data_IF_995726972992
#
_entry.id   IF_995726972992
#
_cell.length_a   1.000
_cell.length_b   1.000
_cell.length_c   1.000
_cell.angle_alpha   90.00
_cell.angle_beta   90.00
_cell.angle_gamma   90.00
#
_symmetry.space_group_name_H-M   'P 1'
#
loop_
_entity.id
_entity.type
_entity.pdbx_description
1 polymer ?
#
# COMPACT_ATOMS: atom_id res chain seq x y z
N UNK A 1 -6.26 -14.29 -2.43
CA UNK A 1 -7.32 -13.71 -1.11
C UNK A 1 -6.71 -13.98 -0.08
N UNK A 2 -5.97 -15.09 0.16
CA UNK A 2 -5.17 -15.15 1.44
C UNK A 2 -3.73 -14.54 1.48
N UNK A 3 -3.55 -14.40 0.73
CA UNK A 3 -1.61 -13.32 0.55
C UNK A 3 -2.61 -12.14 0.68
N UNK A 4 -2.79 -11.08 1.15
CA UNK A 4 -3.30 -9.48 0.90
C UNK A 4 -1.74 -8.94 0.53
N UNK A 5 -1.35 -8.57 -0.17
CA UNK A 5 0.31 -7.91 -1.09
C UNK A 5 0.18 -8.27 -2.24
N UNK A 6 -0.19 -7.08 -3.25
CA UNK A 6 -0.55 -6.96 -4.44
C UNK A 6 0.82 -7.32 -4.85
N UNK A 7 1.81 -6.65 -4.58
CA UNK A 7 3.46 -6.59 -4.93
C UNK A 7 3.72 -8.18 -4.63
N UNK A 8 3.57 -8.73 -3.81
CA UNK A 8 4.09 -10.00 -3.77
C UNK A 8 3.57 -11.47 -4.49
N UNK A 9 2.51 -11.11 -5.32
CA UNK A 9 1.61 -11.89 -6.16
C UNK A 9 1.90 -11.17 -7.36
N UNK A 10 2.49 -10.36 -8.14
CA UNK A 10 2.84 -9.99 -9.35
C UNK A 10 4.28 -10.37 -9.18
N UNK A 11 5.05 -10.25 -8.09
CA UNK A 11 6.54 -10.94 -8.35
C UNK A 11 6.45 -12.91 -7.94
N UNK A 12 5.82 -13.33 -7.54
CA UNK A 12 5.31 -14.75 -7.26
C UNK A 12 5.05 -15.20 -8.21
N UNK A 13 4.05 -14.69 -9.31
CA UNK A 13 3.28 -14.92 -10.71
C UNK A 13 4.77 -14.83 -11.90
N UNK A 14 5.06 -14.16 -11.68
CA UNK A 14 6.70 -13.55 -12.67
C UNK A 14 7.74 -14.73 -12.51
N UNK A 15 7.87 -14.86 -11.34
CA UNK A 15 9.07 -15.70 -11.01
C UNK A 15 8.23 -17.42 -11.10
N UNK A 16 7.37 -17.98 -11.06
CA UNK A 16 7.02 -18.79 -11.20
C UNK A 16 6.81 -19.09 -13.04
N UNK A 17 6.51 -18.29 -13.59
CA UNK A 17 6.50 -18.05 -14.76
C UNK A 17 8.14 -18.26 -15.79
N UNK A 18 8.64 -17.75 -15.19
CA UNK A 18 10.17 -18.28 -15.23
C UNK A 18 10.74 -19.33 -14.29
N UNK A 19 9.64 -20.33 -13.91
CA UNK A 19 10.34 -21.35 -13.50
C UNK A 19 11.50 -21.25 -12.36
N UNK A 20 11.51 -20.29 -11.50
CA UNK A 20 12.69 -19.84 -10.46
C UNK A 20 12.46 -20.89 -9.15
N UNK A 21 13.09 -21.27 -8.66
CA UNK A 21 13.75 -21.84 -7.52
C UNK A 21 12.65 -20.93 -6.46
N UNK A 22 11.71 -21.74 -5.46
CA UNK A 22 10.38 -21.92 -4.27
C UNK A 22 11.45 -20.50 -3.44
N UNK A 23 12.55 -20.90 -2.92
CA UNK A 23 13.52 -20.36 -1.88
C UNK A 23 13.72 -19.12 -2.79
N UNK A 24 14.00 -18.60 -3.73
CA UNK A 24 14.58 -17.22 -4.52
C UNK A 24 12.91 -16.36 -4.43
N UNK A 25 11.97 -17.50 -4.46
CA UNK A 25 10.43 -16.54 -4.48
C UNK A 25 10.03 -16.02 -3.09
N UNK A 26 10.54 -16.95 -2.29
CA UNK A 26 10.23 -16.46 -0.84
C UNK A 26 10.93 -15.58 -0.90
N UNK A 27 11.99 -15.22 -0.96
CA UNK A 27 13.08 -14.12 -0.26
C UNK A 27 13.20 -13.03 -1.09
N UNK A 28 12.66 -12.93 -2.19
CA UNK A 28 12.31 -12.11 -2.97
C UNK A 28 10.81 -11.22 -2.41
N UNK A 29 10.02 -12.20 -2.62
CA UNK A 29 8.32 -11.71 -1.75
C UNK A 29 8.68 -11.36 -0.24
N UNK A 30 9.85 -11.61 0.36
CA UNK A 30 9.61 -11.16 1.98
C UNK A 30 10.42 -9.98 1.71
N UNK A 31 11.61 -9.81 1.15
CA UNK A 31 12.81 -8.77 0.87
C UNK A 31 11.68 -7.53 0.29
N UNK A 32 11.13 -7.72 -0.83
CA UNK A 32 9.84 -6.44 -1.10
C UNK A 32 9.10 -6.31 0.22
N UNK A 33 8.93 -7.33 0.73
CA UNK A 33 7.10 -6.96 1.55
C UNK A 33 7.93 -6.53 3.35
N UNK A 34 9.23 -6.23 3.71
CA UNK A 34 9.79 -6.24 4.54
C UNK A 34 9.56 -4.54 4.82
N UNK A 35 9.24 -4.01 4.26
CA UNK A 35 8.60 -2.06 4.47
C UNK A 35 7.60 -2.13 5.54
N UNK A 36 6.67 -3.52 4.85
CA UNK A 36 5.46 -2.88 6.02
C UNK A 36 5.58 -3.63 7.74
N UNK A 37 6.65 -4.13 7.61
CA UNK A 37 7.18 -4.47 9.01
C UNK A 37 7.60 -2.95 9.65
N UNK A 38 8.18 -2.27 8.93
CA UNK A 38 8.67 -0.90 9.64
C UNK A 38 7.74 0.26 9.31
N UNK A 39 6.52 -0.15 8.70
CA UNK A 39 5.44 0.84 8.90
C UNK A 39 4.54 0.50 9.88
N UNK A 40 4.71 -0.97 10.09
CA UNK A 40 3.91 -1.73 11.24
C UNK A 40 4.47 -1.02 12.59
N UNK A 41 5.75 -1.03 12.64
CA UNK A 41 6.33 -0.51 14.11
C UNK A 41 6.30 0.76 13.81
N UNK A 42 5.89 1.66 13.13
CA UNK A 42 6.14 3.24 12.77
C UNK A 42 4.50 3.20 13.47
N UNK A 43 3.29 2.90 12.94
CA UNK A 43 2.33 3.21 13.08
C UNK A 43 1.32 2.36 14.19
N UNK A 44 2.51 1.52 15.01
CA UNK A 44 2.15 0.79 16.10
C UNK A 44 2.24 2.42 17.50
N UNK A 45 3.23 2.72 16.97
CA UNK A 45 3.66 3.56 18.01
C UNK A 45 2.54 4.77 18.76
N UNK A 46 1.35 4.67 17.21
CA UNK A 46 0.55 5.99 17.11
C UNK A 46 -0.71 5.02 18.60
N UNK A 47 -0.40 3.76 18.42
CA UNK A 47 -2.33 2.80 19.05
C UNK A 47 -1.22 2.60 20.57
N UNK A 48 -0.04 2.75 21.20
CA UNK A 48 0.17 2.17 22.13
C UNK A 48 -0.76 1.78 23.71
N UNK A 49 -1.50 2.92 23.16
CA UNK A 49 -2.61 2.84 24.42
C UNK A 49 -3.78 1.70 24.11
N UNK A 50 -3.63 0.88 22.85
CA UNK A 50 -5.07 0.23 22.61
C UNK A 50 -4.51 -1.38 23.06
N UNK A 51 -5.58 -2.12 22.79
CA UNK A 51 -4.90 -3.66 23.16
C UNK A 51 -4.12 -4.51 21.89
N UNK A 52 -3.38 -5.10 22.63
CA UNK A 52 -2.26 -5.82 21.72
C UNK A 52 -3.25 -6.64 20.39
N UNK A 53 -4.10 -6.79 20.86
CA UNK A 53 -4.93 -7.39 19.64
C UNK A 53 -5.42 -6.71 18.76
N UNK A 54 -5.71 -5.44 18.85
CA UNK A 54 -6.33 -4.24 17.71
C UNK A 54 -5.19 -3.72 17.25
N UNK A 55 -3.96 -3.70 17.48
CA UNK A 55 -2.09 -3.32 17.14
C UNK A 55 -2.10 -4.29 16.34
N UNK A 56 -2.43 -5.80 16.52
CA UNK A 56 -2.30 -7.06 15.16
C UNK A 56 -3.11 -6.85 14.36
N UNK A 57 -4.57 -6.46 14.47
CA UNK A 57 -4.90 -7.03 13.89
C UNK A 57 -4.80 -5.62 12.37
N UNK A 58 -4.26 -4.31 13.11
CA UNK A 58 -4.00 -3.04 12.28
C UNK A 58 -2.80 -3.23 11.53
N UNK A 59 -1.61 -3.95 12.20
CA UNK A 59 -0.57 -4.40 11.10
C UNK A 59 -1.11 -5.19 9.99
N UNK A 60 -1.75 -6.51 10.55
CA UNK A 60 -2.10 -7.39 9.21
C UNK A 60 -2.72 -6.57 8.05
N UNK A 61 -3.33 -6.06 8.16
CA UNK A 61 -4.44 -4.56 7.17
C UNK A 61 -3.66 -4.03 6.58
N UNK A 62 -2.70 -3.47 6.93
CA UNK A 62 -1.34 -2.48 6.79
C UNK A 62 -0.82 -2.68 5.39
N UNK A 63 -1.21 -1.49 4.46
CA UNK A 63 -0.81 -1.50 3.15
C UNK A 63 0.22 -0.12 3.12
N UNK A 64 0.62 -0.25 2.07
CA UNK A 64 1.31 1.48 1.55
C UNK A 64 0.41 2.36 1.56
N UNK A 65 -0.71 2.02 0.98
CA UNK A 65 -1.76 2.74 1.05
C UNK A 65 -2.50 3.15 2.12
N UNK A 66 -2.45 2.15 3.39
CA UNK A 66 -3.19 2.80 4.49
C UNK A 66 -2.20 3.32 5.22
N UNK A 67 -1.43 3.25 5.22
CA UNK A 67 -0.25 3.49 5.87
C UNK A 67 -0.01 5.14 5.56
N UNK A 68 0.28 5.64 4.27
CA UNK A 68 0.07 7.12 3.84
C UNK A 68 -1.03 7.62 3.84
N UNK A 69 -2.45 6.53 3.90
CA UNK A 69 -3.49 7.80 4.36
C UNK A 69 -3.40 8.07 5.75
N UNK A 70 -2.76 6.80 6.73
CA UNK A 70 -3.05 7.12 8.22
C UNK A 70 -1.95 8.30 8.72
N UNK A 71 -1.14 8.47 7.50
CA UNK A 71 0.20 9.25 7.84
C UNK A 71 -0.23 11.01 7.27
N UNK A 72 -0.82 10.61 6.15
CA UNK A 72 -1.71 12.22 5.88
C UNK A 72 -2.63 12.73 6.79
N UNK A 73 -3.61 11.67 7.68
CA UNK A 73 -5.07 12.07 8.51
C UNK A 73 -3.81 12.75 9.49
N UNK A 74 -3.13 12.00 9.79
CA UNK A 74 -2.38 12.43 11.54
C UNK A 74 -1.39 13.90 11.09
N UNK A 75 -1.19 13.97 9.52
CA UNK A 75 -0.45 15.50 9.77
C UNK A 75 -1.55 16.28 9.57
N UNK A 76 -3.16 16.15 9.14
CA UNK A 76 -3.98 17.09 9.17
C UNK A 76 -4.73 17.43 10.70
N UNK A 77 -4.81 16.49 11.66
CA UNK A 77 -5.05 16.20 13.27
C UNK A 77 -4.27 16.65 14.20
N UNK A 78 -3.19 17.11 13.92
CA UNK A 78 -2.23 17.63 14.66
C UNK A 78 -1.81 16.21 15.75
N UNK A 79 -1.79 15.14 15.19
CA UNK A 79 -0.77 14.11 15.71
C UNK A 79 -1.65 12.48 16.15
N UNK A 80 -3.24 13.04 16.07
CA UNK A 80 -4.15 12.29 16.47
C UNK A 80 -5.03 11.43 15.53
N UNK A 81 -4.38 10.23 15.75
CA UNK A 81 -4.92 9.55 15.10
C UNK A 81 -5.74 8.26 15.49
N UNK A 82 -7.46 8.40 15.14
CA UNK A 82 -8.21 7.25 15.75
C UNK A 82 -8.05 6.03 15.09
N UNK A 83 -8.37 4.92 15.98
CA UNK A 83 -8.21 3.48 15.60
C UNK A 83 -9.82 3.25 14.73
N UNK A 84 -10.46 3.66 15.19
CA UNK A 84 -12.25 3.48 14.39
C UNK A 84 -12.19 3.79 12.65
N UNK A 85 -11.72 4.86 12.41
CA UNK A 85 -11.41 5.56 11.41
C UNK A 85 -10.08 4.56 10.47
N UNK A 86 -8.98 4.29 11.17
CA UNK A 86 -7.92 3.45 10.11
C UNK A 86 -8.64 2.30 10.46
N UNK A 87 -8.58 1.72 11.08
CA UNK A 87 -9.16 0.04 11.08
C UNK A 87 -10.63 0.49 9.51
N UNK A 88 -11.80 1.03 9.72
CA UNK A 88 -12.53 1.15 8.70
C UNK A 88 -11.72 1.74 7.27
N UNK A 89 -10.97 2.12 7.14
CA UNK A 89 -10.03 2.73 5.91
C UNK A 89 -9.56 1.30 5.43
N UNK A 90 -9.00 0.38 6.49
CA UNK A 90 -8.15 -1.04 6.05
C UNK A 90 -9.63 -2.36 5.73
N UNK A 91 -9.89 -1.85 6.13
CA UNK A 91 -11.18 -3.02 5.99
C UNK A 91 -11.66 -2.52 4.09
N UNK A 92 -12.38 -1.04 4.17
CA UNK A 92 -12.63 -0.69 2.78
C UNK A 92 -11.31 -1.56 1.82
N UNK A 93 -10.23 -1.09 2.08
CA UNK A 93 -9.23 -1.06 1.75
C UNK A 93 -9.03 -2.90 0.65
N UNK A 94 -9.26 -3.48 1.93
CA UNK A 94 -9.53 -5.27 1.93
C UNK A 94 -10.35 -5.49 0.97
N UNK A 95 -11.37 -4.94 1.34
CA UNK A 95 -12.70 -5.13 0.36
C UNK A 95 -12.46 -4.96 -0.57
N UNK A 96 -12.43 -3.56 -1.22
CA UNK A 96 -12.23 -3.32 -2.56
C UNK A 96 -10.73 -3.80 -3.17
N UNK A 97 -9.82 -4.47 -2.61
CA UNK A 97 -9.02 -4.97 -3.08
C UNK A 97 -9.15 -6.65 -3.32
N UNK A 98 -10.05 -7.60 -2.77
CA UNK A 98 -10.54 -8.76 -3.28
C UNK A 98 -12.04 -8.33 -4.16
N UNK A 99 -12.91 -7.46 -4.34
CA UNK A 99 -13.76 -7.60 -5.14
C UNK A 99 -12.82 -7.13 -6.47
N UNK A 100 -12.12 -5.89 -6.47
CA UNK A 100 -10.90 -5.78 -7.75
C UNK A 100 -10.47 -7.25 -8.59
N UNK A 101 -9.54 -8.02 -7.12
CA UNK A 101 -8.88 -8.75 -7.37
C UNK A 101 -9.93 -10.54 -8.53
N UNK A 102 -10.93 -10.49 -8.03
CA UNK A 102 -12.60 -11.20 -8.31
C UNK A 102 -12.68 -10.88 -9.80
N UNK A 103 -13.11 -9.50 -9.98
CA UNK A 103 -13.64 -9.07 -11.44
C UNK A 103 -12.44 -9.22 -12.35
N UNK A 104 -11.15 -9.19 -11.67
CA UNK A 104 -10.07 -9.01 -12.62
C UNK A 104 -9.47 -10.52 -13.02
N UNK A 105 -9.77 -11.60 -12.09
CA UNK A 105 -9.74 -13.46 -12.38
C UNK A 105 -10.84 -13.31 -13.27
N UNK A 106 -12.10 -12.96 -13.49
CA UNK A 106 -12.96 -13.33 -14.11
C UNK A 106 -13.07 -12.54 -15.34
N UNK A 107 -12.89 -11.20 -15.36
CA UNK A 107 -12.63 -10.88 -16.62
C UNK A 107 -11.15 -10.93 -17.62
N UNK A 108 -10.40 -11.27 -16.79
CA UNK A 108 -8.84 -11.95 -17.14
C UNK A 108 -8.68 -12.50 -18.65
N UNK A 109 -10.05 -13.74 -18.63
CA UNK A 109 -10.21 -14.19 -19.78
C UNK A 109 -10.77 -13.82 -20.79
N UNK A 110 -11.47 -12.49 -20.85
CA UNK A 110 -12.42 -12.03 -21.30
C UNK A 110 -11.00 -10.80 -22.15
N UNK A 111 -9.79 -10.87 -22.08
CA UNK A 111 -9.14 -9.66 -22.36
C UNK A 111 -8.30 -10.32 -23.02
N UNK A 112 -8.34 -9.91 -24.44
CA UNK A 112 -8.01 -11.15 -25.77
C UNK A 112 -6.31 -10.24 -25.39
N UNK A 113 -6.12 -9.14 -25.21
CA UNK A 113 -4.99 -8.41 -25.66
C UNK A 113 -4.43 -7.36 -24.24
N UNK A 114 -4.29 -7.38 -23.53
CA UNK A 114 -3.77 -6.70 -21.64
C UNK A 114 -2.74 -6.17 -22.12
N UNK A 115 -2.18 -5.75 -23.03
CA UNK A 115 -0.75 -5.15 -22.91
C UNK A 115 -0.80 -4.10 -23.84
N UNK A 116 -2.12 -4.02 -24.99
CA UNK A 116 -2.10 -2.94 -25.52
C UNK A 116 -3.40 -1.99 -24.78
N UNK A 117 -3.94 -2.12 -23.24
CA UNK A 117 -4.97 -1.25 -22.74
C UNK A 117 -3.84 -0.37 -21.38
N UNK A 118 -2.55 -0.77 -21.38
CA UNK A 118 -1.02 -0.03 -21.29
C UNK A 118 -1.25 -0.55 -19.38
N UNK A 119 -2.15 -1.87 -19.40
CA UNK A 119 -2.00 -2.31 -17.06
C UNK A 119 -1.03 -2.80 -16.72
N UNK A 120 0.54 -2.13 -17.76
CA UNK A 120 1.78 -2.70 -16.95
C UNK A 120 2.11 -1.26 -16.27
N UNK A 121 1.90 -0.21 -16.70
CA UNK A 121 1.78 1.00 -16.21
C UNK A 121 1.18 1.78 -15.25
N UNK A 122 -0.14 0.71 -14.82
CA UNK A 122 -1.45 1.12 -14.09
C UNK A 122 -0.60 1.32 -12.28
N UNK A 123 0.40 0.34 -12.16
CA UNK A 123 1.25 0.54 -10.49
C UNK A 123 1.90 1.86 -10.44
N UNK A 124 2.92 2.15 -12.29
CA UNK A 124 3.56 3.08 -11.90
C UNK A 124 2.49 4.56 -11.57
N UNK A 125 1.37 4.53 -12.28
CA UNK A 125 0.73 5.72 -12.33
C UNK A 125 -0.17 5.85 -10.90
N UNK A 126 -0.31 4.74 -10.10
CA UNK A 126 -0.46 4.63 -8.41
C UNK A 126 0.54 5.49 -7.94
N UNK A 127 1.51 5.09 -7.85
CA UNK A 127 2.76 5.49 -6.89
C UNK A 127 3.33 7.19 -7.13
N UNK A 128 3.00 7.12 -8.70
CA UNK A 128 2.83 8.90 -8.84
C UNK A 128 2.09 9.43 -7.99
N UNK A 129 0.62 9.18 -8.12
CA UNK A 129 -0.39 9.61 -7.88
C UNK A 129 -0.44 10.03 -6.12
N UNK A 130 0.05 8.89 -5.04
CA UNK A 130 0.30 9.39 -3.78
C UNK A 130 1.47 9.59 -3.65
N UNK A 131 2.83 9.83 -4.66
CA UNK A 131 3.90 10.90 -4.11
C UNK A 131 3.23 12.22 -3.92
N UNK A 132 2.69 12.34 -5.76
CA UNK A 132 1.79 13.92 -5.72
C UNK A 132 1.18 14.24 -4.40
N UNK A 133 0.13 13.61 -3.63
CA UNK A 133 -0.67 13.44 -2.88
C UNK A 133 -0.06 14.11 -1.77
N UNK A 134 0.80 13.53 -1.07
CA UNK A 134 2.12 13.44 -0.34
C UNK A 134 2.79 14.91 -0.07
N UNK A 135 3.61 15.07 -1.57
CA UNK A 135 4.14 16.57 -1.62
C UNK A 135 2.86 17.56 -0.93
N UNK A 136 1.72 18.38 -1.65
CA UNK A 136 1.06 18.75 -1.34
C UNK A 136 0.24 18.87 0.30
N UNK A 137 0.15 17.77 0.78
CA UNK A 137 0.22 17.35 1.95
C UNK A 137 0.99 17.43 2.78
N UNK A 138 2.42 17.83 2.40
CA UNK A 138 3.40 18.36 3.45
C UNK A 138 3.41 19.84 3.10
N UNK A 139 3.23 20.82 4.18
CA UNK A 139 2.94 22.39 4.04
C UNK A 139 4.66 22.37 4.23
N UNK A 140 5.47 21.96 4.68
CA UNK A 140 6.59 22.08 4.82
C UNK A 140 7.78 21.84 3.91
N UNK A 141 7.00 21.25 3.02
CA UNK A 141 7.92 20.73 1.46
C UNK A 141 7.38 22.05 0.72
N UNK A 142 5.92 21.92 0.42
CA UNK A 142 5.71 23.79 -0.13
C UNK A 142 6.34 24.40 -0.16
N UNK A 143 6.71 24.69 1.06
CA UNK A 143 7.52 26.35 1.76
C UNK A 143 8.31 26.37 0.97
N UNK A 144 9.61 25.38 0.85
CA UNK A 144 10.86 24.81 0.57
C UNK A 144 10.70 25.28 -0.94
N UNK A 145 9.92 24.50 -1.32
CA UNK A 145 9.26 24.70 -3.36
C UNK A 145 9.30 26.11 -3.59
N UNK A 146 8.54 26.82 -2.54
CA UNK A 146 8.23 28.23 -2.84
C UNK A 146 9.61 29.30 -2.35
N UNK A 147 10.34 28.69 -1.98
CA UNK A 147 11.72 29.15 -1.33
C UNK A 147 12.91 28.90 -2.63
N UNK A 148 12.79 27.70 -3.17
CA UNK A 148 13.75 27.52 -4.15
C UNK A 148 13.19 28.16 -5.95
N UNK A 149 11.78 28.37 -5.99
CA UNK A 149 11.34 29.11 -7.08
C UNK A 149 12.05 30.79 -7.08
N UNK A 150 11.89 31.05 -6.03
CA UNK A 150 11.98 32.40 -5.70
C UNK A 150 13.63 33.35 -4.75
N UNK A 151 14.68 32.00 -4.96
CA UNK A 151 15.95 32.37 -5.09
C UNK A 151 16.58 32.16 -5.95
#
# INVERSE_FOLDING_TARGET
LIVYAGSAQFIMVSMLATHSPIMSIVLSVFLVNSRIILMSMTTASYFKNESLMKNILLGTLLTDESFALGMNKQNYTEGKLNFSWFNASNLLAYLVWALASAIGALLGNLLANPEKLGLGFAVIAMFIGYFYLQLISDKTLVLLLQLVMFG
#
